data_IF_577407824700
#
_entry.id   IF_577407824700
#
_cell.length_a   1.000
_cell.length_b   1.000
_cell.length_c   1.000
_cell.angle_alpha   90.00
_cell.angle_beta   90.00
_cell.angle_gamma   90.00
#
_symmetry.space_group_name_H-M   'P 1'
#
loop_
_entity.id
_entity.type
_entity.pdbx_description
1 polymer ?
#
# COMPACT_ATOMS: atom_id res chain seq x y z
N UNK A 1 -6.83 -23.88 -32.91
CA UNK A 1 -7.17 -23.32 -31.54
C UNK A 1 -5.75 -23.49 -30.76
N UNK A 2 -4.86 -22.81 -30.33
CA UNK A 2 -3.40 -22.97 -29.44
C UNK A 2 -3.61 -23.05 -27.88
N UNK A 3 -3.85 -23.96 -27.72
CA UNK A 3 -4.21 -23.93 -26.17
C UNK A 3 -2.57 -23.85 -25.05
N UNK A 4 -2.71 -22.18 -24.76
CA UNK A 4 -1.75 -21.98 -23.65
C UNK A 4 -2.26 -22.42 -22.14
N UNK A 5 -1.55 -23.41 -21.78
CA UNK A 5 -1.90 -23.89 -20.77
C UNK A 5 -1.09 -24.42 -19.77
N UNK A 6 0.54 -23.74 -20.18
CA UNK A 6 1.85 -24.00 -19.19
C UNK A 6 1.71 -22.53 -18.01
N UNK A 7 1.69 -23.12 -16.81
CA UNK A 7 1.93 -21.76 -15.67
C UNK A 7 3.12 -21.10 -16.21
N UNK A 8 2.88 -19.63 -16.72
CA UNK A 8 4.03 -18.78 -17.09
C UNK A 8 4.68 -18.49 -15.80
N UNK A 9 5.85 -19.51 -15.37
CA UNK A 9 6.64 -19.18 -14.78
C UNK A 9 7.26 -17.37 -15.07
N UNK A 10 7.23 -16.62 -14.20
CA UNK A 10 8.08 -15.03 -14.70
C UNK A 10 9.30 -15.02 -14.29
N UNK A 11 10.11 -15.13 -15.35
CA UNK A 11 11.69 -15.07 -14.84
C UNK A 11 11.83 -13.56 -14.88
N UNK A 12 12.89 -12.72 -14.19
CA UNK A 12 13.35 -11.70 -14.34
C UNK A 12 13.52 -11.06 -15.71
N UNK A 13 14.31 -11.89 -16.38
CA UNK A 13 14.64 -11.45 -17.90
C UNK A 13 13.27 -11.04 -18.39
N UNK A 14 12.25 -11.78 -18.65
CA UNK A 14 10.67 -11.35 -19.28
C UNK A 14 9.76 -10.73 -18.45
N UNK A 15 10.36 -10.03 -17.36
CA UNK A 15 9.05 -9.51 -16.40
C UNK A 15 9.38 -8.05 -17.60
N UNK A 16 8.20 -7.15 -17.40
CA UNK A 16 7.76 -6.17 -17.72
C UNK A 16 8.03 -4.57 -17.38
N UNK A 17 8.15 -4.81 -16.13
CA UNK A 17 8.72 -4.03 -15.28
C UNK A 17 9.87 -4.02 -14.74
N UNK A 18 10.94 -3.25 -14.65
CA UNK A 18 12.42 -3.69 -13.84
C UNK A 18 12.19 -3.79 -12.52
N UNK A 19 10.59 -3.05 -11.89
CA UNK A 19 10.29 -3.70 -10.35
C UNK A 19 10.13 -5.24 -10.08
N UNK A 20 9.56 -5.49 -11.39
CA UNK A 20 9.23 -7.54 -11.29
C UNK A 20 10.32 -7.97 -11.67
N UNK A 21 11.11 -7.03 -12.54
CA UNK A 21 12.60 -8.01 -12.64
C UNK A 21 13.35 -7.77 -12.04
N UNK A 22 14.95 -7.11 -12.39
CA UNK A 22 16.23 -6.71 -12.24
C UNK A 22 16.12 -5.95 -10.83
N UNK A 23 15.06 -5.58 -10.05
CA UNK A 23 14.72 -4.65 -8.93
C UNK A 23 14.20 -5.60 -8.03
N UNK A 24 13.33 -6.62 -8.31
CA UNK A 24 12.74 -7.43 -7.43
C UNK A 24 12.63 -7.82 -6.11
N UNK A 25 14.30 -8.12 -5.65
CA UNK A 25 14.76 -8.19 -4.62
C UNK A 25 15.02 -6.91 -3.71
N UNK A 26 15.24 -5.72 -4.23
CA UNK A 26 14.95 -4.50 -3.59
C UNK A 26 13.77 -4.37 -3.20
N UNK A 27 13.02 -4.36 -3.31
CA UNK A 27 11.48 -4.10 -3.12
C UNK A 27 10.33 -4.95 -2.51
N UNK A 28 11.16 -5.66 -1.73
CA UNK A 28 10.69 -6.68 -0.97
C UNK A 28 9.71 -5.86 0.29
N UNK A 29 9.92 -4.82 1.00
CA UNK A 29 9.23 -4.45 1.99
C UNK A 29 7.88 -3.13 1.10
N UNK A 30 8.10 -3.47 -0.24
CA UNK A 30 6.92 -2.44 -0.58
C UNK A 30 5.97 -3.34 -1.29
N UNK A 31 6.16 -4.64 -1.68
CA UNK A 31 5.22 -5.91 -1.85
C UNK A 31 3.99 -5.89 -1.18
N UNK A 32 4.25 -6.46 0.35
CA UNK A 32 2.82 -6.49 0.91
C UNK A 32 1.95 -5.08 0.85
N UNK A 33 2.48 -3.92 0.40
CA UNK A 33 1.60 -2.65 0.09
C UNK A 33 1.06 -2.46 -1.35
N UNK A 34 1.99 -2.63 -2.52
CA UNK A 34 1.86 -1.76 -3.44
C UNK A 34 0.98 -3.28 -4.37
N UNK A 35 1.18 -4.37 -4.09
CA UNK A 35 1.02 -5.70 -5.34
C UNK A 35 -0.09 -5.81 -4.88
N UNK A 36 -0.95 -6.38 -6.15
CA UNK A 36 -2.43 -6.81 -6.02
C UNK A 36 -2.57 -7.77 -5.30
N UNK A 37 -2.11 -8.07 -4.24
CA UNK A 37 -2.06 -8.77 -3.22
C UNK A 37 -2.21 -7.54 -1.44
N UNK A 38 -1.61 -7.24 -1.80
CA UNK A 38 -1.80 -5.91 -0.98
C UNK A 38 -2.88 -4.95 -1.09
N UNK A 39 -3.18 -4.72 -2.23
CA UNK A 39 -4.49 -4.04 -2.99
C UNK A 39 -5.61 -4.97 -2.30
N UNK A 40 -5.79 -5.95 -2.46
CA UNK A 40 -6.65 -6.94 -2.57
C UNK A 40 -7.03 -6.69 -0.55
N UNK A 41 -5.58 -7.14 0.08
CA UNK A 41 -6.20 -6.74 1.62
C UNK A 41 -6.17 -5.42 2.00
N UNK A 42 -6.10 -4.56 1.21
CA UNK A 42 -6.92 -2.85 1.77
C UNK A 42 -8.62 -3.08 1.32
N UNK A 43 -8.74 -3.78 0.46
CA UNK A 43 -10.34 -3.90 0.06
C UNK A 43 -10.74 -4.73 1.52
N UNK A 44 -10.23 -5.76 1.93
CA UNK A 44 -10.66 -6.30 2.92
C UNK A 44 -10.27 -5.67 4.42
N UNK A 45 -9.59 -5.02 4.42
CA UNK A 45 -9.19 -3.88 5.36
C UNK A 45 -10.85 -2.75 5.27
N UNK A 46 -11.29 -1.99 4.20
CA UNK A 46 -11.97 -1.36 4.32
C UNK A 46 -13.49 -1.61 4.30
N UNK A 47 -13.50 -2.88 3.36
CA UNK A 47 -14.93 -3.45 4.16
C UNK A 47 -15.10 -3.98 5.57
N UNK A 48 -14.21 -4.45 6.47
CA UNK A 48 -14.62 -4.89 7.41
C UNK A 48 -14.59 -3.66 8.75
N UNK A 49 -13.85 -2.04 8.21
CA UNK A 49 -14.04 -1.39 8.73
C UNK A 49 -15.26 -0.62 8.26
N UNK A 50 -15.60 -1.12 7.45
CA UNK A 50 -16.87 -0.51 6.85
C UNK A 50 -18.47 -1.21 7.64
N UNK A 51 -18.36 -2.55 7.56
CA UNK A 51 -19.06 -3.35 8.33
C UNK A 51 -19.40 -3.03 9.87
N UNK A 52 -18.41 -2.77 10.84
CA UNK A 52 -17.66 -2.20 11.83
C UNK A 52 -18.72 -0.76 12.34
N UNK A 53 -18.30 0.36 11.06
CA UNK A 53 -19.20 1.26 11.62
C UNK A 53 -20.61 1.32 11.17
N UNK A 54 -21.01 0.39 10.33
CA UNK A 54 -22.34 0.43 10.39
C UNK A 54 -23.29 -0.42 11.46
N UNK A 55 -22.34 -1.00 11.96
CA UNK A 55 -23.11 -1.81 13.27
C UNK A 55 -22.57 -0.74 14.61
N UNK A 56 -22.39 0.15 14.50
CA UNK A 56 -22.03 1.77 15.52
C UNK A 56 -22.81 2.27 15.17
N UNK A 57 -23.42 2.47 13.95
CA UNK A 57 -24.23 3.70 13.36
C UNK A 57 -26.06 3.27 14.09
N UNK A 58 -26.13 2.40 14.53
CA UNK A 58 -27.33 2.33 15.12
C UNK A 58 -28.71 1.78 14.97
N UNK A 59 -28.19 1.07 13.44
CA UNK A 59 -29.78 0.91 12.54
C UNK A 59 -30.01 -0.22 13.50
N UNK A 60 -31.85 -0.45 13.51
CA UNK A 60 -32.74 -0.97 14.18
C UNK A 60 -32.51 -2.51 13.39
N UNK A 61 -32.17 -2.63 11.86
CA UNK A 61 -32.11 -3.93 11.14
C UNK A 61 -30.90 -4.54 11.50
N UNK A 62 -29.59 -3.32 11.55
CA UNK A 62 -28.50 -4.70 11.97
C UNK A 62 -27.77 -4.27 13.57
N UNK A 63 -28.09 -5.38 14.21
CA UNK A 63 -27.77 -6.13 15.72
C UNK A 63 -26.30 -5.48 15.62
N UNK A 64 -26.18 -4.84 16.59
CA UNK A 64 -24.38 -4.52 16.79
C UNK A 64 -23.51 -5.89 17.36
N UNK A 65 -22.78 -5.78 16.93
CA UNK A 65 -21.81 -6.65 16.67
C UNK A 65 -21.14 -7.15 17.84
N UNK A 66 -20.84 -8.35 18.89
CA UNK A 66 -20.00 -8.48 19.86
C UNK A 66 -18.83 -8.34 19.62
N UNK A 67 -18.12 -8.26 20.85
CA UNK A 67 -16.29 -7.98 20.93
C UNK A 67 -16.09 -8.99 20.10
N UNK A 68 -16.51 -10.27 20.26
CA UNK A 68 -15.48 -11.30 19.90
C UNK A 68 -15.71 -11.33 18.15
N UNK A 69 -17.19 -10.72 17.56
CA UNK A 69 -17.42 -11.15 16.21
C UNK A 69 -16.06 -9.88 15.98
N UNK A 70 -16.24 -8.66 16.34
CA UNK A 70 -15.10 -7.26 16.07
C UNK A 70 -13.59 -8.36 16.21
N UNK A 71 -13.33 -9.04 16.86
CA UNK A 71 -12.28 -8.92 17.24
C UNK A 71 -12.02 -10.34 16.17
N UNK A 72 -12.76 -11.05 15.56
CA UNK A 72 -12.56 -12.09 14.34
C UNK A 72 -12.23 -11.43 13.57
N UNK A 73 -13.04 -10.27 12.96
CA UNK A 73 -13.17 -9.82 12.22
C UNK A 73 -12.06 -8.82 11.38
N UNK A 74 -11.44 -8.07 12.52
CA UNK A 74 -10.16 -7.56 12.46
C UNK A 74 -8.91 -8.29 12.78
N UNK A 75 -8.99 -9.76 13.05
CA UNK A 75 -8.61 -10.78 12.49
C UNK A 75 -8.40 -11.31 11.30
N UNK A 76 -9.47 -11.34 10.35
CA UNK A 76 -9.23 -11.61 8.82
C UNK A 76 -8.51 -10.06 8.36
N UNK A 77 -8.21 -9.34 8.86
CA UNK A 77 -7.54 -8.38 8.09
C UNK A 77 -6.01 -8.12 8.50
N UNK A 78 -6.00 -8.37 9.70
CA UNK A 78 -4.59 -8.82 9.97
C UNK A 78 -3.63 -9.60 9.87
N UNK A 79 -4.37 -11.24 9.63
CA UNK A 79 -3.62 -12.05 9.03
C UNK A 79 -3.72 -12.48 7.63
N UNK A 80 -4.32 -11.73 6.94
CA UNK A 80 -4.87 -11.80 5.22
C UNK A 80 -3.45 -11.88 4.90
N UNK A 81 -3.31 -12.92 3.99
CA UNK A 81 -2.68 -14.08 3.62
C UNK A 81 -2.40 -14.43 2.27
N UNK A 82 -1.27 -14.61 1.19
CA UNK A 82 -1.03 -14.47 0.03
C UNK A 82 -2.23 -15.60 -0.97
N UNK A 83 -2.36 -16.65 0.39
CA UNK A 83 -3.39 -17.58 -0.03
C UNK A 83 -4.71 -17.13 0.34
N UNK A 84 -4.81 -15.99 0.46
CA UNK A 84 -6.56 -15.52 1.36
C UNK A 84 -6.22 -14.54 -0.48
N UNK A 85 -5.65 -14.03 -0.68
CA UNK A 85 -5.40 -13.77 -1.96
C UNK A 85 -5.66 -14.76 -2.95
N UNK A 86 -5.70 -15.47 -3.03
CA UNK A 86 -5.61 -16.81 -4.33
C UNK A 86 -6.91 -16.83 -3.84
N UNK A 87 -7.32 -16.68 -2.73
CA UNK A 87 -8.69 -17.54 -2.66
C UNK A 87 -10.08 -16.46 -3.50
N UNK A 88 -9.49 -15.11 -3.34
CA UNK A 88 -10.23 -14.16 -4.17
C UNK A 88 -10.38 -14.28 -5.39
N UNK A 89 -9.21 -14.63 -5.77
CA UNK A 89 -8.55 -14.63 -7.07
C UNK A 89 -9.19 -16.10 -7.82
N UNK A 90 -10.02 -17.08 -7.20
CA UNK A 90 -10.75 -17.81 -7.51
C UNK A 90 -12.08 -17.83 -7.35
N UNK A 91 -12.58 -17.44 -6.73
CA UNK A 91 -14.03 -16.61 -6.82
C UNK A 91 -14.28 -15.43 -8.12
N UNK A 92 -13.52 -14.32 -7.96
CA UNK A 92 -13.52 -13.44 -9.01
C UNK A 92 -13.53 -13.94 -10.58
N UNK A 93 -12.89 -15.42 -10.76
CA UNK A 93 -13.00 -16.32 -12.09
C UNK A 93 -14.04 -16.98 -12.39
N UNK A 94 -15.03 -17.07 -11.15
CA UNK A 94 -16.53 -17.21 -11.28
C UNK A 94 -17.87 -15.93 -11.34
N UNK A 95 -16.91 -14.75 -10.84
CA UNK A 95 -17.93 -13.53 -10.51
C UNK A 95 -17.90 -12.51 -11.51
N UNK A 96 -16.36 -12.59 -12.42
CA UNK A 96 -16.12 -11.42 -13.36
C UNK A 96 -15.89 -10.30 -13.08
N UNK A 97 -15.53 -10.37 -11.28
CA UNK A 97 -15.93 -8.72 -10.56
C UNK A 97 -15.15 -8.67 -9.68
N UNK A 98 -14.15 -8.05 -9.29
CA UNK A 98 -12.97 -8.10 -8.29
C UNK A 98 -13.18 -7.60 -7.20
N UNK A 99 -14.15 -6.60 -6.75
CA UNK A 99 -14.81 -6.02 -5.13
C UNK A 99 -15.53 -7.22 -5.10
N UNK A 100 -16.36 -7.67 -5.94
CA UNK A 100 -17.88 -8.68 -5.39
C UNK A 100 -16.55 -10.00 -4.69
N UNK A 101 -15.79 -10.27 -5.69
CA UNK A 101 -15.35 -11.29 -4.92
C UNK A 101 -14.53 -11.31 -3.53
N UNK A 102 -14.10 -10.11 -3.46
CA UNK A 102 -13.66 -9.84 -2.35
C UNK A 102 -15.14 -9.83 -1.01
N UNK A 103 -15.74 -9.47 -1.43
CA UNK A 103 -17.17 -9.40 -0.55
C UNK A 103 -17.64 -10.78 -0.53
N UNK A 104 -17.56 -11.33 -1.00
CA UNK A 104 -18.02 -13.45 -1.21
C UNK A 104 -16.90 -13.91 0.01
N UNK A 105 -15.40 -13.37 -0.74
CA UNK A 105 -14.67 -14.05 0.42
C UNK A 105 -14.63 -13.79 2.03
N UNK A 106 -15.27 -12.55 2.29
CA UNK A 106 -15.71 -12.08 3.71
C UNK A 106 -17.07 -12.48 4.03
N UNK A 107 -18.16 -12.93 3.39
CA UNK A 107 -19.13 -13.74 3.80
C UNK A 107 -18.98 -15.20 3.95
N UNK A 108 -17.81 -15.78 3.21
CA UNK A 108 -18.01 -17.25 3.60
C UNK A 108 -16.93 -17.24 4.67
N UNK A 109 -15.96 -16.47 5.48
CA UNK A 109 -15.97 -16.49 6.44
C UNK A 109 -16.36 -16.16 7.79
N UNK A 110 -18.08 -16.11 7.43
CA UNK A 110 -19.07 -16.06 8.30
C UNK A 110 -19.57 -17.58 8.76
N UNK A 111 -19.09 -18.36 7.91
CA UNK A 111 -19.81 -19.36 8.36
C UNK A 111 -19.19 -19.72 9.57
N UNK A 112 -18.05 -19.60 9.84
CA UNK A 112 -17.08 -20.05 11.19
C UNK A 112 -17.71 -19.29 12.36
N UNK A 113 -18.71 -18.52 12.45
CA UNK A 113 -19.02 -17.82 13.39
C UNK A 113 -20.29 -17.05 12.94
N UNK A 114 -21.28 -18.13 13.82
CA UNK A 114 -22.74 -17.59 13.48
C UNK A 114 -23.57 -16.61 13.78
N UNK A 115 -23.02 -16.33 14.50
CA UNK A 115 -23.10 -14.30 15.29
C UNK A 115 -23.26 -13.56 14.27
N UNK A 116 -22.18 -13.75 13.13
CA UNK A 116 -22.20 -13.14 11.75
C UNK A 116 -23.10 -13.15 10.48
N UNK A 117 -23.68 -14.16 10.88
CA UNK A 117 -24.70 -14.74 9.41
C UNK A 117 -25.47 -13.41 9.35
N UNK A 118 -26.05 -12.94 10.76
CA UNK A 118 -26.96 -11.92 10.77
C UNK A 118 -26.79 -10.56 9.83
N UNK A 119 -24.93 -10.65 9.97
CA UNK A 119 -24.55 -9.68 9.56
C UNK A 119 -23.89 -9.75 8.12
N UNK A 120 -24.54 -10.54 7.35
CA UNK A 120 -24.08 -11.19 6.22
C UNK A 120 -24.25 -9.97 5.13
N UNK A 121 -25.64 -9.73 5.29
CA UNK A 121 -26.04 -8.68 3.81
C UNK A 121 -25.48 -7.03 4.18
N UNK A 122 -25.09 -6.96 5.48
CA UNK A 122 -24.39 -5.54 5.70
C UNK A 122 -22.83 -5.61 4.76
N UNK A 123 -22.30 -6.52 4.19
CA UNK A 123 -21.51 -6.73 3.78
C UNK A 123 -21.19 -5.85 2.92
N UNK A 124 -20.15 -5.01 2.24
CA UNK A 124 -20.44 -3.80 1.17
C UNK A 124 -21.98 -3.18 1.08
N UNK A 125 -22.66 -2.94 1.90
CA UNK A 125 -24.01 -2.07 2.22
C UNK A 125 -23.86 -0.95 1.90
N UNK A 126 -24.38 -0.07 1.19
CA UNK A 126 -24.42 0.94 0.47
C UNK A 126 -23.13 1.41 -0.05
N UNK A 127 -22.24 0.83 -0.36
CA UNK A 127 -20.93 1.24 -1.00
C UNK A 127 -21.26 0.67 -2.56
N UNK A 128 -20.32 1.09 -3.27
CA UNK A 128 -20.18 0.76 -4.86
C UNK A 128 -18.45 0.24 -4.62
N UNK A 129 -18.31 -0.12 -5.86
CA UNK A 129 -16.74 -0.63 -5.69
C UNK A 129 -16.01 0.29 -5.95
N UNK A 130 -16.26 1.33 -6.30
CA UNK A 130 -15.20 2.57 -6.36
C UNK A 130 -15.19 3.28 -5.06
N UNK A 131 -16.26 2.79 -4.33
CA UNK A 131 -15.62 3.61 -2.82
C UNK A 131 -15.27 2.64 -2.07
N UNK A 132 -15.00 1.67 -2.00
CA UNK A 132 -13.99 0.19 -1.67
C UNK A 132 -12.25 0.53 -2.18
N UNK A 133 -12.24 0.64 -3.86
CA UNK A 133 -11.32 1.25 -4.62
C UNK A 133 -10.15 2.15 -4.23
N UNK A 134 -11.09 3.15 -4.23
CA UNK A 134 -10.22 4.88 -4.04
C UNK A 134 -9.75 4.30 -2.16
N UNK A 135 -10.54 4.31 -2.00
CA UNK A 135 -9.51 4.40 -0.10
C UNK A 135 -8.48 3.21 -0.10
N UNK A 136 -9.05 1.62 -0.64
CA UNK A 136 -7.83 1.15 -0.77
C UNK A 136 -6.85 1.63 -1.64
N UNK A 137 -6.81 2.13 -2.58
CA UNK A 137 -5.25 2.85 -3.09
C UNK A 137 -4.89 4.36 -2.07
N UNK A 138 -5.48 4.74 -1.72
CA UNK A 138 -4.83 5.73 -0.87
C UNK A 138 -4.25 5.08 0.55
N UNK A 139 -5.11 4.26 1.30
CA UNK A 139 -4.06 3.12 1.71
C UNK A 139 -3.43 3.05 1.66
N UNK A 140 -2.86 2.07 0.32
CA UNK A 140 -1.57 1.53 -0.52
C UNK A 140 -0.24 2.75 -0.46
N UNK A 141 -1.30 3.68 -1.07
CA UNK A 141 -0.25 5.02 -1.37
C UNK A 141 0.56 5.72 0.45
N UNK A 142 -0.83 5.60 1.27
CA UNK A 142 -0.11 6.06 2.77
C UNK A 142 0.81 4.94 3.44
N UNK A 143 0.27 4.01 3.56
CA UNK A 143 1.29 3.05 3.53
C UNK A 143 2.80 2.75 3.39
N UNK A 144 2.93 3.04 1.99
CA UNK A 144 4.08 2.13 0.80
C UNK A 144 5.19 3.86 1.40
N UNK A 145 3.98 5.13 1.18
CA UNK A 145 4.73 6.50 1.64
C UNK A 145 5.72 5.99 2.77
N UNK A 146 4.68 6.10 4.04
CA UNK A 146 4.69 6.27 5.82
C UNK A 146 6.02 5.28 6.06
N UNK A 147 5.82 3.70 5.22
CA UNK A 147 6.45 2.75 5.82
C UNK A 147 7.94 2.17 5.20
N UNK A 148 8.05 3.15 4.14
CA UNK A 148 8.77 2.71 3.15
C UNK A 148 9.67 3.67 2.24
N UNK A 149 8.85 4.49 1.92
CA UNK A 149 9.58 5.67 0.89
C UNK A 149 9.94 6.88 1.88
N UNK A 150 9.58 7.14 3.09
CA UNK A 150 10.28 8.10 3.82
C UNK A 150 11.04 7.40 4.86
N UNK A 151 10.97 6.50 5.26
CA UNK A 151 12.55 5.74 5.67
C UNK A 151 13.56 5.39 4.79
N UNK A 152 13.29 5.13 3.75
CA UNK A 152 14.57 5.01 2.98
C UNK A 152 15.29 6.35 2.23
N UNK A 153 14.23 7.48 2.15
CA UNK A 153 14.68 9.23 1.94
C UNK A 153 15.11 9.24 2.95
N UNK A 154 14.97 9.31 4.86
CA UNK A 154 15.58 9.73 5.38
C UNK A 154 17.27 8.88 5.94
N UNK A 155 17.29 7.26 5.47
CA UNK A 155 18.73 6.46 5.43
C UNK A 155 19.44 7.38 4.60
N UNK A 156 18.90 7.83 2.91
CA UNK A 156 20.02 8.84 2.22
C UNK A 156 20.24 10.30 2.91
N UNK A 157 19.32 11.04 3.13
CA UNK A 157 19.78 11.78 3.65
C UNK A 157 20.66 12.20 4.68
N UNK A 158 20.63 11.10 5.56
CA UNK A 158 21.33 10.50 7.01
C UNK A 158 22.87 10.12 6.20
N UNK A 159 23.24 9.79 5.50
CA UNK A 159 24.32 8.98 5.01
C UNK A 159 25.11 10.42 4.31
N UNK A 160 24.05 11.40 3.25
CA UNK A 160 24.72 12.42 2.52
C UNK A 160 25.18 13.18 3.59
N UNK A 161 24.28 13.31 5.00
CA UNK A 161 24.78 14.57 6.19
C UNK A 161 26.53 14.08 6.40
N UNK A 162 25.97 13.22 6.95
CA UNK A 162 27.64 12.65 7.29
C UNK A 162 29.03 12.77 6.54
N UNK A 163 28.52 12.41 5.25
CA UNK A 163 29.47 12.59 4.68
C UNK A 163 29.97 14.34 4.26
N UNK A 164 28.78 15.28 3.97
CA UNK A 164 29.00 16.38 4.06
C UNK A 164 29.36 16.94 5.38
N UNK A 165 29.85 16.20 6.70
CA UNK A 165 30.68 16.78 7.74
C UNK A 165 31.54 15.53 7.23
N UNK A 166 32.01 14.85 6.94
CA UNK A 166 33.32 14.18 6.81
C UNK A 166 34.05 14.97 5.73
N UNK A 167 33.49 15.59 5.22
CA UNK A 167 34.05 16.39 4.14
C UNK A 167 33.90 17.62 3.99
N UNK A 168 33.83 17.84 5.08
CA UNK A 168 33.70 19.59 5.40
C UNK A 168 35.01 20.60 5.19
N UNK A 169 36.54 19.86 5.46
CA UNK A 169 37.22 20.34 5.13
C UNK A 169 38.55 20.14 4.12
N UNK A 170 37.46 19.40 2.85
CA UNK A 170 38.43 19.12 1.93
C UNK A 170 37.59 20.17 0.68
N UNK A 171 38.97 20.62 0.16
CA UNK A 171 39.04 21.94 -0.33
C UNK A 171 38.21 21.38 -2.36
N UNK A 172 38.08 22.46 -2.57
CA UNK A 172 37.11 22.32 -4.09
C UNK A 172 37.06 23.37 -5.00
N UNK A 173 37.21 23.36 -5.75
CA UNK A 173 36.47 24.46 -6.99
C UNK A 173 35.49 23.94 -7.50
N UNK A 174 34.57 25.31 -7.02
CA UNK A 174 33.34 25.36 -7.93
C UNK A 174 33.50 25.22 -9.29
N UNK A 175 32.92 25.08 -10.16
CA UNK A 175 32.68 25.25 -12.14
C UNK A 175 31.34 25.93 -12.28
N UNK A 176 31.40 26.56 -13.29
CA UNK A 176 30.42 26.97 -13.91
C UNK A 176 30.76 26.86 -15.77
N UNK A 177 29.77 27.05 -16.08
CA UNK A 177 30.13 27.35 -17.68
C UNK A 177 31.48 26.22 -18.53
N UNK A 178 32.05 25.13 -17.55
CA UNK A 178 33.43 24.26 -18.12
C UNK A 178 34.10 25.12 -17.29
N UNK A 179 34.07 26.07 -16.37
CA UNK A 179 35.52 26.99 -16.10
C UNK A 179 35.55 26.79 -14.85
N UNK A 180 36.47 27.11 -13.81
CA UNK A 180 36.81 27.13 -13.02
C UNK A 180 36.22 28.42 -12.13
N UNK A 181 35.59 28.45 -10.97
CA UNK A 181 34.65 29.48 -10.21
C UNK A 181 35.35 29.43 -9.03
N UNK A 182 34.40 29.62 -8.09
CA UNK A 182 34.88 30.05 -6.60
C UNK A 182 35.57 28.71 -5.68
N UNK A 183 36.22 29.37 -4.87
CA UNK A 183 36.96 27.74 -4.01
C UNK A 183 35.41 27.44 -2.90
N UNK A 184 35.71 26.44 -2.95
CA UNK A 184 34.55 25.99 -1.86
C UNK A 184 34.96 24.68 -1.04
N UNK A 185 33.98 23.92 -0.24
CA UNK A 185 34.54 22.22 0.22
C UNK A 185 33.75 21.52 -0.73
N UNK A 186 33.58 19.85 -0.82
CA UNK A 186 33.29 18.89 -1.06
C UNK A 186 31.76 18.67 -0.01
N UNK A 187 32.57 19.09 1.25
CA UNK A 187 30.77 18.86 2.39
C UNK A 187 29.97 19.78 2.09
N UNK A 188 30.53 21.36 1.64
CA UNK A 188 29.69 22.01 1.23
C UNK A 188 28.73 21.86 0.34
N UNK A 189 28.90 21.29 -1.04
CA UNK A 189 28.47 20.96 -1.97
C UNK A 189 27.38 19.70 -1.91
N UNK A 190 27.82 18.62 -0.90
CA UNK A 190 26.88 17.69 -0.42
C UNK A 190 25.88 17.94 0.26
N UNK A 191 26.34 19.08 1.02
CA UNK A 191 25.36 19.61 2.30
C UNK A 191 24.17 20.12 1.31
N UNK A 192 24.18 21.10 0.13
CA UNK A 192 23.36 21.63 -0.72
C UNK A 192 22.26 20.93 -0.89
N UNK A 193 23.14 19.79 -1.38
CA UNK A 193 21.94 18.45 -1.71
C UNK A 193 21.00 17.85 -0.83
N UNK A 194 21.60 17.65 0.72
CA UNK A 194 21.12 17.37 1.58
C UNK A 194 20.04 18.29 2.18
N UNK A 195 19.83 19.41 1.96
CA UNK A 195 19.30 20.96 2.62
C UNK A 195 17.96 20.52 1.48
N UNK A 196 18.20 20.78 0.05
CA UNK A 196 17.03 20.17 -0.70
C UNK A 196 16.35 18.78 -0.91
N UNK A 197 17.16 18.09 -0.47
CA UNK A 197 16.34 16.86 0.16
C UNK A 197 15.28 16.77 0.97
N UNK A 198 16.13 17.17 2.37
CA UNK A 198 14.87 17.40 3.31
C UNK A 198 13.96 18.09 3.42
N UNK A 199 13.54 19.43 2.31
CA UNK A 199 12.79 20.56 2.01
C UNK A 199 11.94 19.36 0.97
N UNK A 200 12.10 18.70 0.13
CA UNK A 200 11.42 17.49 -0.69
C UNK A 200 10.54 16.46 0.34
N UNK A 201 11.89 15.81 0.74
CA UNK A 201 11.04 15.14 1.72
C UNK A 201 9.88 15.36 2.78
N UNK A 202 10.08 16.19 2.93
CA UNK A 202 9.11 17.20 4.26
C UNK A 202 7.80 17.72 3.49
N UNK A 203 8.13 17.76 2.21
CA UNK A 203 6.83 17.87 0.75
C UNK A 203 6.32 16.84 0.84
N UNK A 204 6.68 15.35 0.60
CA UNK A 204 6.10 14.52 0.49
C UNK A 204 5.23 14.02 1.58
N UNK A 205 6.01 13.79 2.71
CA UNK A 205 5.40 13.79 4.27
C UNK A 205 3.84 14.75 4.42
N UNK A 206 4.08 15.98 4.33
CA UNK A 206 2.95 16.85 4.08
C UNK A 206 1.68 16.47 3.45
N UNK A 207 2.30 15.84 2.92
CA UNK A 207 0.69 15.78 1.49
C UNK A 207 -0.48 14.77 2.19
N UNK A 208 -1.51 15.02 1.91
CA UNK A 208 -2.86 14.67 2.91
C UNK A 208 -3.16 13.57 1.87
N UNK A 209 -3.54 12.29 1.30
CA UNK A 209 -3.96 11.32 0.67
C UNK A 209 -5.66 11.66 1.24
N UNK A 210 -5.93 11.98 0.08
CA UNK A 210 -7.39 12.34 0.28
C UNK A 210 -8.21 10.50 -0.46
N UNK A 211 -9.17 10.19 0.18
CA UNK A 211 -10.22 9.50 -0.37
C UNK A 211 -11.93 9.79 0.32
N UNK A 212 -12.76 8.76 -1.06
CA UNK A 212 -14.28 9.43 -0.61
C UNK A 212 -14.64 7.87 -0.39
N UNK A 213 -15.87 8.39 -0.22
CA UNK A 213 -16.92 7.09 -0.14
C UNK A 213 -18.35 7.55 -0.64
N UNK A 214 -18.46 7.91 -1.91
CA UNK A 214 -19.78 8.44 -2.82
C UNK A 214 -19.41 8.14 -3.91
N UNK A 215 -19.48 7.19 -4.40
CA UNK A 215 -19.12 6.12 -5.95
C UNK A 215 -20.37 6.50 -6.76
N UNK A 216 -21.21 5.53 -6.75
CA UNK A 216 -22.61 5.92 -8.02
C UNK A 216 -23.41 6.45 -7.29
#
# INVERSE_FOLDING_TARGET
RTTYNSPMTFSSISALSPLDGRYAAKLTQLRPLMSEQGYMHRRVQVEVAWLIQLSDAGFSEFKPLTPGARTYLLGLVKNFSETDGEAIKAIEKTTNHDVKAVEYWIKSKFEARPELLAAQEFVHFACTSEDINNTSHALQLKGARDLVLLPALDAVITKLRAMAHGFADVPMLSRTHGQTASPTTVGKEIANVVVRLVAARDKIAAIKIMAKMNGA
#
